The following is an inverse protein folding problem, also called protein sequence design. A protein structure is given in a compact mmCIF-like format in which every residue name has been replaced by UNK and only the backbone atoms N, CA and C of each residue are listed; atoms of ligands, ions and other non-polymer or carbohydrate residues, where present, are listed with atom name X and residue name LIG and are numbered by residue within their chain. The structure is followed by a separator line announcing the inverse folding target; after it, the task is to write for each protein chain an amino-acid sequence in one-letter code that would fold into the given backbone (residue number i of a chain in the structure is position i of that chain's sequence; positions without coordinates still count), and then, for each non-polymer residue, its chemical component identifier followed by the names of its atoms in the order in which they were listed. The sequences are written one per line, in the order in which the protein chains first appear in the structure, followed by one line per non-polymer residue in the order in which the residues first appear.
data_IF_744107793605
#
_entry.id   IF_744107793605
#
_cell.length_a   1.000
_cell.length_b   1.000
_cell.length_c   1.000
_cell.angle_alpha   90.00
_cell.angle_beta   90.00
_cell.angle_gamma   90.00
#
_symmetry.space_group_name_H-M   'P 1'
#
loop_
_entity.id
_entity.type
_entity.pdbx_description
1 polymer ?
2 water ?
#
# COMPACT_ATOMS: atom_id res chain seq x y z
N UNK A 32 -28.01 -20.31 -22.04
CA UNK A 32 -28.26 -21.76 -21.73
C UNK A 32 -26.95 -22.50 -21.63
N UNK A 33 -26.82 -23.32 -20.59
CA UNK A 33 -25.59 -24.03 -20.38
C UNK A 33 -24.75 -23.09 -19.57
N UNK A 34 -25.42 -22.24 -18.80
CA UNK A 34 -24.75 -21.26 -17.97
C UNK A 34 -23.96 -21.89 -16.82
N UNK A 35 -22.64 -21.83 -16.96
CA UNK A 35 -21.71 -22.40 -15.99
C UNK A 35 -20.32 -21.76 -16.06
N UNK A 36 -19.79 -21.37 -14.91
CA UNK A 36 -18.44 -20.80 -14.86
C UNK A 36 -17.62 -21.86 -14.12
N UNK A 37 -16.39 -22.08 -14.57
CA UNK A 37 -15.58 -23.07 -13.90
C UNK A 37 -14.27 -22.53 -13.35
N UNK A 38 -13.97 -22.94 -12.13
CA UNK A 38 -12.75 -22.53 -11.47
C UNK A 38 -11.84 -23.74 -11.39
N UNK A 39 -10.78 -23.70 -12.22
CA UNK A 39 -9.82 -24.79 -12.26
C UNK A 39 -8.57 -24.33 -11.54
N UNK A 40 -8.35 -24.88 -10.36
CA UNK A 40 -7.21 -24.54 -9.53
C UNK A 40 -6.13 -25.61 -9.64
N UNK A 41 -4.91 -25.17 -9.90
CA UNK A 41 -3.79 -26.09 -9.96
C UNK A 41 -2.93 -25.79 -8.74
N UNK A 42 -2.54 -26.84 -8.04
CA UNK A 42 -1.73 -26.68 -6.85
C UNK A 42 -0.47 -27.53 -6.98
N UNK A 43 0.68 -26.88 -7.16
CA UNK A 43 1.96 -27.57 -7.26
C UNK A 43 2.77 -27.37 -5.97
N UNK A 44 3.02 -28.48 -5.26
CA UNK A 44 3.80 -28.47 -4.02
C UNK A 44 3.16 -27.70 -2.85
N UNK A 45 1.95 -28.11 -2.47
CA UNK A 45 1.28 -27.45 -1.36
C UNK A 45 0.78 -26.05 -1.66
N UNK A 46 1.35 -25.37 -2.66
CA UNK A 46 0.94 -24.00 -2.98
C UNK A 46 0.22 -23.81 -4.33
N UNK A 47 -0.80 -22.94 -4.32
CA UNK A 47 -1.61 -22.61 -5.49
C UNK A 47 -0.78 -21.76 -6.45
N UNK A 48 -0.82 -22.05 -7.75
CA UNK A 48 -0.01 -21.27 -8.70
C UNK A 48 -0.79 -20.56 -9.81
N UNK A 49 -1.97 -21.07 -10.09
CA UNK A 49 -2.80 -20.50 -11.14
C UNK A 49 -4.23 -20.92 -10.95
N UNK A 50 -5.07 -20.41 -11.82
CA UNK A 50 -6.48 -20.74 -11.81
C UNK A 50 -7.03 -20.20 -13.12
N UNK A 51 -7.97 -20.94 -13.69
CA UNK A 51 -8.56 -20.55 -14.94
C UNK A 51 -10.04 -20.31 -14.75
N UNK A 52 -10.51 -19.21 -15.32
CA UNK A 52 -11.92 -18.87 -15.24
C UNK A 52 -12.51 -18.61 -16.63
N UNK A 53 -13.51 -19.41 -17.00
CA UNK A 53 -14.16 -19.26 -18.30
C UNK A 53 -15.69 -19.22 -18.19
N UNK A 54 -16.32 -18.29 -18.91
CA UNK A 54 -17.76 -18.16 -18.88
C UNK A 54 -18.35 -17.12 -17.95
N UNK A 55 -17.59 -16.72 -16.93
CA UNK A 55 -18.02 -15.73 -15.93
C UNK A 55 -18.38 -14.36 -16.50
N UNK A 56 -18.03 -14.09 -17.75
CA UNK A 56 -18.36 -12.78 -18.29
C UNK A 56 -19.50 -12.92 -19.29
N UNK A 57 -20.35 -11.92 -19.42
CA UNK A 57 -21.45 -12.03 -20.36
C UNK A 57 -22.73 -12.47 -19.68
N UNK A 58 -23.81 -12.57 -20.44
CA UNK A 58 -25.11 -12.94 -19.85
C UNK A 58 -25.50 -14.43 -19.76
N UNK A 59 -26.77 -14.68 -19.45
CA UNK A 59 -27.30 -16.04 -19.36
C UNK A 59 -28.70 -15.87 -18.79
N UNK A 60 -28.97 -14.74 -18.14
CA UNK A 60 -30.25 -14.39 -17.51
C UNK A 60 -29.95 -13.43 -16.35
N UNK A 61 -30.84 -13.28 -15.39
CA UNK A 61 -30.61 -12.42 -14.25
C UNK A 61 -29.74 -13.24 -13.25
N UNK A 62 -30.33 -14.18 -12.48
CA UNK A 62 -29.58 -14.96 -11.45
C UNK A 62 -28.18 -15.39 -11.90
N UNK A 63 -27.98 -15.74 -13.18
CA UNK A 63 -26.63 -16.12 -13.66
C UNK A 63 -25.71 -14.92 -13.47
N UNK A 64 -26.06 -13.81 -14.12
CA UNK A 64 -25.26 -12.59 -14.01
C UNK A 64 -24.82 -12.32 -12.58
N UNK A 65 -25.74 -12.41 -11.63
CA UNK A 65 -25.41 -12.15 -10.24
C UNK A 65 -24.18 -12.95 -9.84
N UNK A 66 -24.14 -14.22 -10.24
CA UNK A 66 -22.99 -15.08 -9.93
C UNK A 66 -21.73 -14.58 -10.63
N UNK A 67 -21.87 -14.18 -11.88
CA UNK A 67 -20.75 -13.69 -12.67
C UNK A 67 -20.16 -12.46 -11.98
N UNK A 68 -21.05 -11.60 -11.50
CA UNK A 68 -20.65 -10.37 -10.81
C UNK A 68 -19.84 -10.72 -9.55
N UNK A 69 -20.23 -11.81 -8.90
CA UNK A 69 -19.58 -12.28 -7.68
C UNK A 69 -18.20 -12.89 -7.96
N UNK A 70 -18.09 -13.72 -8.99
CA UNK A 70 -16.81 -14.34 -9.35
C UNK A 70 -15.83 -13.30 -9.86
N UNK A 71 -16.31 -12.42 -10.73
CA UNK A 71 -15.46 -11.37 -11.28
C UNK A 71 -14.92 -10.41 -10.21
N UNK A 72 -15.69 -10.17 -9.15
CA UNK A 72 -15.25 -9.29 -8.07
C UNK A 72 -14.16 -10.00 -7.28
N UNK A 73 -14.43 -11.22 -6.84
CA UNK A 73 -13.43 -11.97 -6.08
C UNK A 73 -12.17 -12.11 -6.92
N UNK A 74 -12.36 -12.30 -8.22
CA UNK A 74 -11.25 -12.46 -9.14
C UNK A 74 -10.44 -11.20 -9.34
N UNK A 75 -11.11 -10.07 -9.58
CA UNK A 75 -10.41 -8.82 -9.75
C UNK A 75 -9.76 -8.38 -8.45
N UNK A 76 -10.34 -8.77 -7.33
CA UNK A 76 -9.77 -8.40 -6.04
C UNK A 76 -8.43 -9.08 -5.82
N UNK A 77 -8.35 -10.36 -6.14
CA UNK A 77 -7.11 -11.11 -5.94
C UNK A 77 -5.96 -10.51 -6.75
N UNK A 78 -6.27 -10.04 -7.95
CA UNK A 78 -5.25 -9.45 -8.80
C UNK A 78 -4.75 -8.15 -8.17
N UNK A 79 -5.69 -7.35 -7.67
CA UNK A 79 -5.36 -6.07 -7.04
C UNK A 79 -4.72 -6.19 -5.67
N UNK A 80 -5.22 -7.11 -4.87
CA UNK A 80 -4.67 -7.26 -3.53
C UNK A 80 -3.28 -7.85 -3.62
N UNK A 81 -3.02 -8.66 -4.64
CA UNK A 81 -1.69 -9.22 -4.76
C UNK A 81 -0.66 -8.17 -5.18
N UNK A 82 -1.05 -7.28 -6.10
CA UNK A 82 -0.12 -6.27 -6.55
C UNK A 82 0.11 -5.17 -5.53
N UNK A 83 -0.97 -4.69 -4.94
CA UNK A 83 -0.89 -3.61 -3.95
C UNK A 83 -0.37 -4.02 -2.58
N UNK A 84 -1.07 -4.95 -1.94
CA UNK A 84 -0.66 -5.41 -0.62
C UNK A 84 0.37 -6.53 -0.67
N UNK A 85 0.22 -7.44 -1.62
CA UNK A 85 1.12 -8.59 -1.69
C UNK A 85 2.46 -8.37 -2.34
N UNK A 86 2.73 -7.15 -2.78
CA UNK A 86 4.04 -6.86 -3.39
C UNK A 86 4.39 -7.87 -4.50
N UNK A 87 3.38 -8.58 -4.98
CA UNK A 87 3.54 -9.60 -6.02
C UNK A 87 2.77 -9.28 -7.30
N UNK A 88 3.49 -9.10 -8.40
CA UNK A 88 2.83 -8.80 -9.69
C UNK A 88 2.41 -10.09 -10.36
N UNK A 89 1.22 -10.09 -10.96
CA UNK A 89 0.70 -11.30 -11.58
C UNK A 89 0.50 -11.27 -13.09
N UNK A 90 0.69 -12.45 -13.71
CA UNK A 90 0.52 -12.66 -15.14
C UNK A 90 -0.98 -12.81 -15.35
N UNK A 91 -1.60 -11.86 -16.01
CA UNK A 91 -3.03 -11.93 -16.24
C UNK A 91 -3.34 -12.29 -17.69
N UNK A 92 -4.61 -12.58 -17.97
CA UNK A 92 -5.00 -12.94 -19.32
C UNK A 92 -6.51 -13.06 -19.40
N UNK A 93 -7.13 -12.28 -20.30
CA UNK A 93 -8.58 -12.30 -20.43
C UNK A 93 -9.16 -11.89 -21.78
N UNK A 94 -10.22 -12.57 -22.20
CA UNK A 94 -10.93 -12.20 -23.43
C UNK A 94 -12.42 -12.17 -23.10
N UNK A 95 -12.92 -10.97 -22.82
CA UNK A 95 -14.32 -10.79 -22.48
C UNK A 95 -15.25 -11.67 -23.31
N UNK A 96 -14.80 -12.02 -24.51
CA UNK A 96 -15.55 -12.85 -25.44
C UNK A 96 -15.52 -14.35 -25.13
N UNK A 97 -16.40 -15.09 -25.82
CA UNK A 97 -16.50 -16.54 -25.67
C UNK A 97 -16.74 -16.91 -24.19
N UNK A 98 -17.80 -16.33 -23.61
CA UNK A 98 -18.14 -16.60 -22.21
C UNK A 98 -17.29 -15.84 -21.21
N UNK A 99 -16.06 -15.54 -21.62
CA UNK A 99 -15.12 -14.83 -20.76
C UNK A 99 -14.00 -15.78 -20.42
N UNK A 100 -12.78 -15.28 -20.34
CA UNK A 100 -11.65 -16.14 -20.00
C UNK A 100 -10.61 -15.47 -19.12
N UNK A 101 -10.45 -15.98 -17.91
CA UNK A 101 -9.48 -15.44 -16.98
C UNK A 101 -8.39 -16.47 -16.67
N UNK A 102 -7.19 -15.97 -16.42
CA UNK A 102 -6.05 -16.84 -16.10
C UNK A 102 -5.06 -16.06 -15.26
N UNK A 103 -5.20 -16.17 -13.94
CA UNK A 103 -4.31 -15.52 -13.01
C UNK A 103 -3.22 -16.55 -12.76
N UNK A 104 -1.99 -16.20 -13.09
CA UNK A 104 -0.89 -17.14 -12.95
C UNK A 104 0.29 -16.63 -12.12
N UNK A 105 0.89 -17.52 -11.33
CA UNK A 105 2.02 -17.17 -10.47
C UNK A 105 3.22 -18.10 -10.62
N UNK A 106 3.11 -19.05 -11.54
CA UNK A 106 4.15 -20.04 -11.79
C UNK A 106 5.55 -19.51 -12.00
N UNK A 107 5.67 -18.26 -12.47
CA UNK A 107 6.98 -17.68 -12.72
C UNK A 107 7.29 -16.43 -11.89
N UNK A 108 6.46 -16.15 -10.90
CA UNK A 108 6.73 -14.98 -10.07
C UNK A 108 7.55 -15.41 -8.85
N UNK A 109 8.75 -14.86 -8.74
CA UNK A 109 9.68 -15.18 -7.68
C UNK A 109 9.06 -15.37 -6.29
N UNK A 110 8.19 -14.46 -5.89
CA UNK A 110 7.57 -14.57 -4.57
C UNK A 110 6.27 -15.38 -4.52
N UNK A 111 6.04 -16.25 -5.49
CA UNK A 111 4.82 -17.04 -5.51
C UNK A 111 4.59 -17.95 -4.29
N UNK A 112 5.69 -18.35 -3.65
CA UNK A 112 5.65 -19.22 -2.49
C UNK A 112 5.46 -18.41 -1.21
N UNK A 113 5.64 -17.11 -1.36
CA UNK A 113 5.50 -16.14 -0.27
C UNK A 113 4.16 -16.34 0.44
N UNK A 114 4.20 -16.40 1.76
CA UNK A 114 2.98 -16.62 2.54
C UNK A 114 1.88 -15.56 2.39
N UNK A 115 2.24 -14.31 2.16
CA UNK A 115 1.24 -13.25 1.95
C UNK A 115 0.48 -13.65 0.69
N UNK A 116 1.24 -13.89 -0.38
CA UNK A 116 0.70 -14.30 -1.66
C UNK A 116 -0.20 -15.53 -1.53
N UNK A 117 0.21 -16.49 -0.72
CA UNK A 117 -0.58 -17.69 -0.56
C UNK A 117 -1.86 -17.53 0.27
N UNK A 118 -1.86 -16.64 1.25
CA UNK A 118 -3.06 -16.44 2.05
C UNK A 118 -4.17 -15.86 1.18
N UNK A 119 -3.86 -14.74 0.51
CA UNK A 119 -4.81 -14.08 -0.37
C UNK A 119 -5.34 -15.05 -1.40
N UNK A 120 -4.48 -15.94 -1.90
CA UNK A 120 -4.92 -16.89 -2.92
C UNK A 120 -5.84 -17.93 -2.29
N UNK A 121 -5.48 -18.38 -1.08
CA UNK A 121 -6.25 -19.37 -0.35
C UNK A 121 -7.68 -18.91 -0.15
N UNK A 122 -7.81 -17.66 0.25
CA UNK A 122 -9.11 -17.05 0.48
C UNK A 122 -9.89 -16.95 -0.84
N UNK A 123 -9.19 -16.69 -1.94
CA UNK A 123 -9.85 -16.61 -3.24
C UNK A 123 -10.42 -17.99 -3.53
N UNK A 124 -9.68 -19.02 -3.13
CA UNK A 124 -10.12 -20.38 -3.33
C UNK A 124 -11.33 -20.67 -2.44
N UNK A 125 -11.35 -20.08 -1.24
CA UNK A 125 -12.48 -20.27 -0.34
C UNK A 125 -13.72 -19.57 -0.90
N UNK A 126 -13.56 -18.33 -1.34
CA UNK A 126 -14.67 -17.59 -1.90
C UNK A 126 -15.29 -18.33 -3.07
N UNK A 127 -14.46 -18.65 -4.05
CA UNK A 127 -14.91 -19.37 -5.24
C UNK A 127 -15.54 -20.70 -4.87
N UNK A 128 -15.04 -21.32 -3.79
CA UNK A 128 -15.54 -22.62 -3.33
C UNK A 128 -16.95 -22.60 -2.78
N UNK A 129 -17.24 -21.64 -1.90
CA UNK A 129 -18.57 -21.55 -1.33
C UNK A 129 -19.52 -21.07 -2.41
N UNK A 130 -19.09 -20.08 -3.19
CA UNK A 130 -19.91 -19.56 -4.26
C UNK A 130 -20.36 -20.68 -5.19
N UNK A 131 -19.51 -21.70 -5.37
CA UNK A 131 -19.84 -22.84 -6.23
C UNK A 131 -20.74 -23.81 -5.46
N UNK A 132 -20.64 -23.77 -4.14
CA UNK A 132 -21.44 -24.63 -3.30
C UNK A 132 -22.84 -24.06 -3.20
N UNK A 133 -22.93 -22.76 -2.96
CA UNK A 133 -24.24 -22.10 -2.84
C UNK A 133 -24.99 -22.04 -4.16
N UNK A 134 -24.25 -21.99 -5.25
CA UNK A 134 -24.88 -21.94 -6.56
C UNK A 134 -24.21 -22.91 -7.51
N UNK A 135 -24.40 -24.21 -7.26
CA UNK A 135 -23.83 -25.30 -8.06
C UNK A 135 -24.19 -25.21 -9.54
N UNK A 136 -25.41 -24.77 -9.82
CA UNK A 136 -25.92 -24.65 -11.17
C UNK A 136 -25.22 -23.59 -12.01
N UNK A 137 -24.53 -22.66 -11.36
CA UNK A 137 -23.87 -21.59 -12.08
C UNK A 137 -22.35 -21.60 -11.99
N UNK A 138 -21.83 -22.19 -10.93
CA UNK A 138 -20.39 -22.23 -10.74
C UNK A 138 -19.92 -23.62 -10.36
N UNK A 139 -18.78 -24.00 -10.92
CA UNK A 139 -18.17 -25.29 -10.65
C UNK A 139 -16.67 -25.06 -10.42
N UNK A 140 -16.10 -25.75 -9.46
CA UNK A 140 -14.68 -25.58 -9.16
C UNK A 140 -14.00 -26.88 -8.76
N UNK A 141 -12.82 -27.09 -9.32
CA UNK A 141 -12.03 -28.29 -9.03
C UNK A 141 -10.59 -27.89 -8.70
N UNK A 142 -9.93 -28.71 -7.90
CA UNK A 142 -8.56 -28.43 -7.54
C UNK A 142 -7.70 -29.64 -7.84
N UNK A 143 -6.94 -29.56 -8.93
CA UNK A 143 -6.07 -30.67 -9.32
C UNK A 143 -4.63 -30.28 -8.97
N UNK A 144 -3.99 -31.06 -8.11
CA UNK A 144 -2.63 -30.75 -7.72
C UNK A 144 -1.58 -31.54 -8.50
N UNK A 145 -0.38 -30.98 -8.54
CA UNK A 145 0.76 -31.56 -9.21
C UNK A 145 1.91 -31.54 -8.21
N UNK B 34 -31.42 3.72 -5.03
CA UNK B 34 -30.75 2.64 -4.25
C UNK B 34 -29.24 2.83 -4.14
N UNK B 35 -28.75 2.74 -2.91
CA UNK B 35 -27.33 2.94 -2.61
C UNK B 35 -26.86 2.06 -1.43
N UNK B 36 -25.65 1.51 -1.52
CA UNK B 36 -25.09 0.66 -0.45
C UNK B 36 -24.15 1.53 0.37
N UNK B 37 -24.24 1.45 1.70
CA UNK B 37 -23.37 2.27 2.55
C UNK B 37 -22.34 1.42 3.28
N UNK B 38 -21.07 1.76 3.09
CA UNK B 38 -19.99 1.02 3.74
C UNK B 38 -19.11 1.96 4.57
N UNK B 39 -18.92 1.60 5.84
CA UNK B 39 -18.11 2.40 6.73
C UNK B 39 -17.13 1.52 7.49
N UNK B 40 -15.83 1.75 7.26
CA UNK B 40 -14.81 0.96 7.95
C UNK B 40 -14.37 1.77 9.15
N UNK B 41 -13.73 1.11 10.11
CA UNK B 41 -13.25 1.79 11.29
C UNK B 41 -11.84 1.35 11.59
N UNK B 42 -10.88 2.19 11.26
CA UNK B 42 -9.49 1.87 11.49
C UNK B 42 -8.93 2.64 12.70
N UNK B 43 -8.72 1.93 13.80
CA UNK B 43 -8.20 2.54 15.02
C UNK B 43 -6.70 2.38 15.11
N UNK B 44 -6.00 3.52 15.14
CA UNK B 44 -4.55 3.50 15.25
C UNK B 44 -3.90 2.53 14.27
N UNK B 45 -4.08 2.82 12.98
CA UNK B 45 -3.48 2.00 11.93
C UNK B 45 -4.01 0.63 11.60
N UNK B 46 -4.96 0.09 12.37
CA UNK B 46 -5.49 -1.24 12.07
C UNK B 46 -7.01 -1.25 11.93
N UNK B 47 -7.50 -2.02 10.95
CA UNK B 47 -8.92 -2.13 10.69
C UNK B 47 -9.58 -2.83 11.87
N UNK B 48 -10.67 -2.25 12.40
CA UNK B 48 -11.40 -2.80 13.55
C UNK B 48 -12.77 -3.36 13.19
N UNK B 49 -13.51 -2.63 12.37
CA UNK B 49 -14.83 -3.09 11.99
C UNK B 49 -15.34 -2.44 10.72
N UNK B 50 -16.48 -2.93 10.26
CA UNK B 50 -17.12 -2.44 9.06
C UNK B 50 -18.63 -2.57 9.32
N UNK B 51 -19.42 -1.61 8.81
CA UNK B 51 -20.88 -1.58 9.01
C UNK B 51 -21.57 -1.27 7.66
N UNK B 52 -21.69 -2.28 6.81
CA UNK B 52 -22.33 -2.09 5.50
C UNK B 52 -23.84 -2.10 5.60
N UNK B 53 -24.50 -1.36 4.74
CA UNK B 53 -25.95 -1.32 4.72
C UNK B 53 -26.42 -1.06 3.29
N UNK B 54 -27.69 -1.41 3.03
CA UNK B 54 -28.29 -1.21 1.72
C UNK B 54 -28.03 -2.26 0.66
N UNK B 55 -27.14 -3.19 0.95
CA UNK B 55 -26.90 -4.28 0.03
C UNK B 55 -28.00 -5.25 0.22
N UNK B 56 -27.72 -6.51 -0.03
CA UNK B 56 -28.77 -7.48 0.16
C UNK B 56 -29.96 -7.04 -0.68
N UNK B 57 -29.68 -6.91 -1.97
CA UNK B 57 -30.68 -6.54 -2.95
C UNK B 57 -31.66 -5.39 -2.75
N UNK B 58 -32.31 -5.08 -3.88
CA UNK B 58 -33.30 -4.05 -4.03
C UNK B 58 -33.69 -4.23 -5.50
N UNK B 59 -34.15 -5.45 -5.83
CA UNK B 59 -34.57 -5.79 -7.19
C UNK B 59 -34.37 -4.67 -8.20
N UNK B 60 -33.12 -4.33 -8.46
CA UNK B 60 -32.80 -3.25 -9.39
C UNK B 60 -31.59 -3.61 -10.25
N UNK B 61 -31.50 -4.89 -10.61
CA UNK B 61 -30.43 -5.43 -11.44
C UNK B 61 -29.09 -4.67 -11.35
N UNK B 62 -28.96 -3.57 -12.12
CA UNK B 62 -27.73 -2.82 -12.10
C UNK B 62 -27.25 -2.63 -10.67
N UNK B 63 -28.19 -2.57 -9.72
CA UNK B 63 -27.85 -2.42 -8.31
C UNK B 63 -27.60 -3.79 -7.71
N UNK B 64 -28.53 -4.70 -7.94
CA UNK B 64 -28.41 -6.05 -7.42
C UNK B 64 -27.08 -6.67 -7.86
N UNK B 65 -26.58 -6.21 -8.99
CA UNK B 65 -25.30 -6.67 -9.50
C UNK B 65 -24.28 -6.29 -8.44
N UNK B 66 -24.18 -4.99 -8.21
CA UNK B 66 -23.25 -4.41 -7.24
C UNK B 66 -23.44 -4.93 -5.81
N UNK B 67 -24.67 -5.34 -5.49
CA UNK B 67 -24.95 -5.85 -4.15
C UNK B 67 -24.31 -7.24 -4.06
N UNK B 68 -24.47 -8.03 -5.10
CA UNK B 68 -23.87 -9.37 -5.12
C UNK B 68 -22.40 -9.14 -4.82
N UNK B 69 -21.82 -8.20 -5.55
CA UNK B 69 -20.42 -7.86 -5.39
C UNK B 69 -20.10 -7.60 -3.94
N UNK B 70 -20.82 -6.66 -3.32
CA UNK B 70 -20.59 -6.31 -1.91
C UNK B 70 -20.73 -7.50 -1.00
N UNK B 71 -21.81 -8.25 -1.17
CA UNK B 71 -22.04 -9.40 -0.34
C UNK B 71 -21.01 -10.49 -0.55
N UNK B 72 -20.53 -10.66 -1.78
CA UNK B 72 -19.53 -11.71 -1.99
C UNK B 72 -18.31 -11.41 -1.12
N UNK B 73 -17.79 -10.20 -1.27
CA UNK B 73 -16.63 -9.75 -0.53
C UNK B 73 -16.89 -9.78 0.97
N UNK B 74 -18.10 -9.41 1.37
CA UNK B 74 -18.52 -9.38 2.77
C UNK B 74 -18.42 -10.73 3.44
N UNK B 75 -19.11 -11.72 2.88
CA UNK B 75 -19.08 -13.06 3.45
C UNK B 75 -17.72 -13.74 3.31
N UNK B 76 -16.98 -13.46 2.25
CA UNK B 76 -15.69 -14.11 2.11
C UNK B 76 -14.80 -13.70 3.28
N UNK B 77 -14.79 -12.41 3.60
CA UNK B 77 -13.99 -11.89 4.69
C UNK B 77 -14.30 -12.67 5.96
N UNK B 78 -15.58 -12.69 6.33
CA UNK B 78 -16.04 -13.38 7.52
C UNK B 78 -15.63 -14.85 7.51
N UNK B 79 -15.65 -15.46 6.33
CA UNK B 79 -15.30 -16.87 6.18
C UNK B 79 -13.80 -17.12 6.18
N UNK B 80 -13.10 -16.43 5.28
CA UNK B 80 -11.65 -16.56 5.19
C UNK B 80 -10.99 -16.20 6.52
N UNK B 81 -11.59 -15.24 7.24
CA UNK B 81 -11.06 -14.81 8.52
C UNK B 81 -11.20 -15.91 9.56
N UNK B 82 -12.20 -16.76 9.37
CA UNK B 82 -12.48 -17.88 10.27
C UNK B 82 -11.61 -19.07 9.87
N UNK B 83 -11.75 -19.48 8.62
CA UNK B 83 -11.04 -20.60 8.06
C UNK B 83 -9.53 -20.42 7.96
N UNK B 84 -9.10 -19.27 7.45
CA UNK B 84 -7.69 -19.01 7.25
C UNK B 84 -6.95 -18.19 8.32
N UNK B 85 -7.68 -17.46 9.16
CA UNK B 85 -7.01 -16.66 10.18
C UNK B 85 -7.35 -17.10 11.59
N UNK B 86 -8.17 -18.13 11.70
CA UNK B 86 -8.57 -18.64 13.00
C UNK B 86 -9.20 -17.55 13.88
N UNK B 87 -9.87 -16.63 13.21
CA UNK B 87 -10.53 -15.51 13.86
C UNK B 87 -12.06 -15.58 13.63
N UNK B 88 -12.82 -15.73 14.71
CA UNK B 88 -14.27 -15.78 14.62
C UNK B 88 -14.74 -14.38 15.00
N UNK B 89 -14.96 -13.55 13.99
CA UNK B 89 -15.38 -12.17 14.22
C UNK B 89 -16.76 -12.06 14.87
N UNK B 90 -17.09 -10.84 15.30
CA UNK B 90 -18.39 -10.56 15.90
C UNK B 90 -19.20 -10.19 14.66
N UNK B 91 -20.17 -11.02 14.32
CA UNK B 91 -21.00 -10.79 13.15
C UNK B 91 -22.43 -10.43 13.53
N UNK B 92 -23.05 -9.63 12.68
CA UNK B 92 -24.44 -9.23 12.88
C UNK B 92 -25.00 -8.98 11.50
N UNK B 93 -26.15 -9.57 11.20
CA UNK B 93 -26.74 -9.38 9.88
C UNK B 93 -28.20 -9.74 9.68
N UNK B 94 -28.69 -9.35 8.51
CA UNK B 94 -30.04 -9.62 8.07
C UNK B 94 -30.17 -8.99 6.69
N UNK B 95 -31.22 -9.37 5.97
CA UNK B 95 -31.44 -8.85 4.63
C UNK B 95 -32.74 -8.04 4.61
N UNK B 96 -33.09 -7.50 5.78
CA UNK B 96 -34.32 -6.72 5.94
C UNK B 96 -34.14 -5.25 5.62
N UNK B 97 -35.12 -4.69 4.93
CA UNK B 97 -35.11 -3.28 4.52
C UNK B 97 -33.78 -2.89 3.89
N UNK B 98 -33.35 -3.63 2.88
CA UNK B 98 -32.09 -3.31 2.22
C UNK B 98 -30.85 -3.76 2.97
N UNK B 99 -30.98 -4.83 3.75
CA UNK B 99 -29.86 -5.38 4.51
C UNK B 99 -28.91 -4.50 5.32
N UNK B 100 -28.41 -5.08 6.41
CA UNK B 100 -27.45 -4.43 7.29
C UNK B 100 -26.50 -5.51 7.78
N UNK B 101 -25.21 -5.25 7.72
CA UNK B 101 -24.24 -6.22 8.20
C UNK B 101 -23.06 -5.53 8.88
N UNK B 102 -22.80 -5.91 10.12
CA UNK B 102 -21.68 -5.34 10.84
C UNK B 102 -20.72 -6.45 11.21
N UNK B 103 -19.43 -6.19 11.00
CA UNK B 103 -18.36 -7.12 11.32
C UNK B 103 -17.42 -6.42 12.30
N UNK B 104 -17.41 -6.83 13.56
CA UNK B 104 -16.55 -6.19 14.55
C UNK B 104 -15.40 -7.12 14.87
N UNK B 105 -14.27 -6.50 15.26
CA UNK B 105 -13.05 -7.20 15.66
C UNK B 105 -12.49 -6.58 16.95
N UNK B 106 -13.16 -5.54 17.45
CA UNK B 106 -12.78 -4.81 18.66
C UNK B 106 -12.63 -5.66 19.91
N UNK B 107 -13.60 -6.54 20.13
CA UNK B 107 -13.58 -7.43 21.29
C UNK B 107 -12.66 -8.63 21.08
N UNK B 108 -11.74 -8.52 20.11
CA UNK B 108 -10.83 -9.63 19.82
C UNK B 108 -9.38 -9.20 19.77
N UNK B 109 -8.56 -9.85 20.59
CA UNK B 109 -7.13 -9.59 20.67
C UNK B 109 -6.48 -10.58 19.72
N UNK B 110 -6.88 -10.45 18.47
CA UNK B 110 -6.39 -11.31 17.43
C UNK B 110 -6.34 -10.37 16.24
N UNK B 111 -7.20 -9.36 16.29
CA UNK B 111 -7.33 -8.36 15.23
C UNK B 111 -5.96 -7.88 14.76
N UNK B 112 -4.97 -7.95 15.64
CA UNK B 112 -3.61 -7.52 15.29
C UNK B 112 -2.80 -8.59 14.56
N UNK B 113 -3.40 -9.75 14.34
CA UNK B 113 -2.69 -10.78 13.62
C UNK B 113 -2.63 -10.41 12.14
N UNK B 114 -1.40 -10.31 11.64
CA UNK B 114 -1.11 -9.99 10.26
C UNK B 114 -2.08 -10.67 9.31
N UNK B 115 -2.38 -11.95 9.57
CA UNK B 115 -3.29 -12.70 8.72
C UNK B 115 -4.69 -12.11 8.77
N UNK B 116 -5.08 -11.63 9.93
CA UNK B 116 -6.39 -11.00 10.11
C UNK B 116 -6.37 -9.67 9.35
N UNK B 117 -5.39 -8.84 9.68
CA UNK B 117 -5.25 -7.54 9.06
C UNK B 117 -5.03 -7.58 7.55
N UNK B 118 -4.23 -8.53 7.07
CA UNK B 118 -3.99 -8.66 5.65
C UNK B 118 -5.29 -8.94 4.92
N UNK B 119 -6.13 -9.82 5.48
CA UNK B 119 -7.41 -10.16 4.86
C UNK B 119 -8.40 -8.98 4.87
N UNK B 120 -8.45 -8.28 6.00
CA UNK B 120 -9.33 -7.13 6.17
C UNK B 120 -8.92 -6.03 5.17
N UNK B 121 -7.63 -5.90 4.91
CA UNK B 121 -7.13 -4.89 3.97
C UNK B 121 -7.56 -5.18 2.52
N UNK B 122 -7.65 -6.46 2.17
CA UNK B 122 -8.05 -6.84 0.82
C UNK B 122 -9.53 -6.56 0.64
N UNK B 123 -10.27 -6.62 1.74
CA UNK B 123 -11.73 -6.36 1.74
C UNK B 123 -11.97 -4.84 1.58
N UNK B 124 -11.07 -4.05 2.15
CA UNK B 124 -11.17 -2.62 2.08
C UNK B 124 -10.76 -2.21 0.66
N UNK B 125 -9.81 -2.96 0.10
CA UNK B 125 -9.32 -2.68 -1.23
C UNK B 125 -10.40 -3.08 -2.25
N UNK B 126 -11.21 -4.07 -1.89
CA UNK B 126 -12.26 -4.51 -2.78
C UNK B 126 -13.49 -3.62 -2.75
N UNK B 127 -13.87 -3.18 -1.55
CA UNK B 127 -15.02 -2.31 -1.36
C UNK B 127 -14.68 -0.92 -1.90
N UNK B 128 -13.44 -0.49 -1.71
CA UNK B 128 -12.99 0.82 -2.16
C UNK B 128 -13.04 1.00 -3.69
N UNK B 129 -12.59 -0.02 -4.41
CA UNK B 129 -12.59 0.03 -5.86
C UNK B 129 -14.00 0.05 -6.42
N UNK B 130 -14.92 -0.67 -5.77
CA UNK B 130 -16.30 -0.73 -6.23
C UNK B 130 -17.06 0.57 -6.00
N UNK B 131 -16.70 1.30 -4.95
CA UNK B 131 -17.35 2.56 -4.63
C UNK B 131 -16.78 3.66 -5.50
N UNK B 132 -15.69 3.37 -6.19
CA UNK B 132 -15.09 4.36 -7.08
C UNK B 132 -15.42 3.98 -8.51
N UNK B 133 -15.90 2.76 -8.72
CA UNK B 133 -16.27 2.32 -10.06
C UNK B 133 -17.75 2.57 -10.25
N UNK B 134 -18.45 2.73 -9.13
CA UNK B 134 -19.88 2.98 -9.13
C UNK B 134 -20.28 3.86 -7.97
N UNK B 135 -19.67 5.05 -7.87
CA UNK B 135 -19.98 5.98 -6.79
C UNK B 135 -21.47 6.23 -6.77
N UNK B 136 -22.12 5.89 -7.88
CA UNK B 136 -23.56 6.06 -8.02
C UNK B 136 -24.31 5.07 -7.13
N UNK B 137 -23.77 3.87 -7.01
CA UNK B 137 -24.39 2.82 -6.22
C UNK B 137 -23.67 2.54 -4.91
N UNK B 138 -22.39 2.88 -4.82
CA UNK B 138 -21.65 2.58 -3.61
C UNK B 138 -20.95 3.77 -2.97
N UNK B 139 -20.85 3.72 -1.66
CA UNK B 139 -20.23 4.76 -0.87
C UNK B 139 -19.39 4.11 0.23
N UNK B 140 -18.09 4.33 0.17
CA UNK B 140 -17.21 3.74 1.16
C UNK B 140 -16.56 4.82 1.98
N UNK B 141 -16.79 4.78 3.29
CA UNK B 141 -16.19 5.77 4.17
C UNK B 141 -15.24 5.08 5.14
N UNK B 142 -14.26 5.82 5.63
CA UNK B 142 -13.32 5.27 6.59
C UNK B 142 -13.07 6.25 7.72
N UNK B 143 -13.41 5.86 8.94
CA UNK B 143 -13.18 6.74 10.07
C UNK B 143 -11.87 6.31 10.72
N UNK B 144 -10.94 7.25 10.83
CA UNK B 144 -9.65 6.97 11.41
C UNK B 144 -9.64 7.46 12.85
N UNK B 145 -9.12 6.64 13.76
CA UNK B 145 -9.06 7.03 15.17
C UNK B 145 -8.00 6.26 15.95
N UNK C 30 2.89 -14.68 7.46
CA UNK C 30 3.31 -14.36 8.86
C UNK C 30 3.85 -12.93 9.01
N UNK C 31 2.93 -11.96 9.01
CA UNK C 31 3.30 -10.57 9.19
C UNK C 31 3.96 -10.49 10.55
N UNK C 32 3.65 -11.47 11.39
CA UNK C 32 4.25 -11.58 12.72
C UNK C 32 5.70 -11.96 12.45
N UNK C 33 6.53 -10.93 12.51
CA UNK C 33 7.97 -11.02 12.25
C UNK C 33 8.21 -9.86 11.30
N UNK C 34 7.77 -8.67 11.72
CA UNK C 34 7.85 -7.43 10.93
C UNK C 34 8.54 -6.23 11.59
N UNK C 35 9.81 -6.04 11.25
CA UNK C 35 10.62 -4.97 11.80
C UNK C 35 11.72 -4.60 10.82
N UNK C 36 11.87 -3.31 10.55
CA UNK C 36 12.92 -2.87 9.63
C UNK C 36 14.19 -2.66 10.45
N UNK C 37 15.27 -3.29 10.02
CA UNK C 37 16.54 -3.18 10.70
C UNK C 37 17.50 -2.37 9.82
N UNK C 38 18.01 -1.27 10.35
CA UNK C 38 18.94 -0.43 9.59
C UNK C 38 20.29 -0.46 10.30
N UNK C 39 21.25 -1.13 9.68
CA UNK C 39 22.58 -1.22 10.28
C UNK C 39 23.56 -0.31 9.54
N UNK C 40 24.07 0.69 10.25
CA UNK C 40 24.99 1.68 9.72
C UNK C 40 26.45 1.44 10.11
N UNK C 41 27.37 1.72 9.19
CA UNK C 41 28.78 1.56 9.49
C UNK C 41 29.53 2.88 9.36
N UNK C 42 29.92 3.45 10.49
CA UNK C 42 30.67 4.70 10.47
C UNK C 42 32.12 4.23 10.47
N UNK C 43 33.00 5.00 9.87
CA UNK C 43 34.42 4.67 9.78
C UNK C 43 35.27 5.93 9.57
N UNK C 44 36.08 6.26 10.58
CA UNK C 44 36.94 7.43 10.52
C UNK C 44 36.10 8.68 10.34
N UNK C 45 35.10 8.78 11.21
CA UNK C 45 34.22 9.93 11.22
C UNK C 45 33.27 10.08 10.05
N UNK C 46 33.13 9.04 9.23
CA UNK C 46 32.22 9.15 8.10
C UNK C 46 31.45 7.87 7.75
N UNK C 47 30.18 8.06 7.43
CA UNK C 47 29.31 6.95 7.06
C UNK C 47 29.84 6.33 5.77
N UNK C 48 30.20 5.05 5.84
CA UNK C 48 30.72 4.37 4.67
C UNK C 48 29.74 3.39 4.03
N UNK C 49 28.72 3.00 4.78
CA UNK C 49 27.71 2.06 4.25
C UNK C 49 26.46 1.98 5.13
N UNK C 50 25.44 1.32 4.61
CA UNK C 50 24.20 1.11 5.33
C UNK C 50 23.53 -0.14 4.77
N UNK C 51 22.96 -0.95 5.65
CA UNK C 51 22.30 -2.17 5.22
C UNK C 51 20.95 -2.26 5.89
N UNK C 52 19.90 -2.29 5.08
CA UNK C 52 18.53 -2.36 5.58
C UNK C 52 17.91 -3.71 5.28
N UNK C 53 16.97 -4.11 6.13
CA UNK C 53 16.32 -5.41 5.96
C UNK C 53 14.91 -5.45 6.56
N UNK C 54 14.00 -6.13 5.86
CA UNK C 54 12.64 -6.27 6.33
C UNK C 54 11.67 -5.15 5.96
N UNK C 55 11.94 -4.44 4.87
CA UNK C 55 11.09 -3.32 4.44
C UNK C 55 10.22 -3.58 3.21
N UNK C 56 10.04 -4.84 2.82
CA UNK C 56 9.21 -5.14 1.66
C UNK C 56 7.73 -4.87 1.99
N UNK C 57 7.42 -4.89 3.28
CA UNK C 57 6.06 -4.65 3.71
C UNK C 57 5.42 -5.97 4.07
N UNK C 58 4.27 -5.94 4.75
CA UNK C 58 3.61 -7.16 5.14
C UNK C 58 2.13 -7.13 4.84
N UNK C 59 1.69 -6.17 4.04
CA UNK C 59 0.27 -6.09 3.71
C UNK C 59 -0.53 -5.46 4.82
N UNK C 60 0.20 -5.07 5.88
CA UNK C 60 -0.36 -4.42 7.07
C UNK C 60 -0.22 -2.92 6.91
N UNK C 61 -1.34 -2.22 6.93
CA UNK C 61 -1.33 -0.77 6.81
C UNK C 61 -0.24 -0.12 7.65
N UNK C 62 -0.36 -0.24 8.97
CA UNK C 62 0.60 0.35 9.88
C UNK C 62 2.07 0.11 9.60
N UNK C 63 2.47 -1.17 9.54
CA UNK C 63 3.86 -1.53 9.28
C UNK C 63 4.29 -1.02 7.91
N UNK C 64 3.47 -1.31 6.89
CA UNK C 64 3.77 -0.89 5.53
C UNK C 64 3.91 0.63 5.37
N UNK C 65 3.12 1.38 6.14
CA UNK C 65 3.20 2.85 6.08
C UNK C 65 4.64 3.23 6.42
N UNK C 66 5.23 2.46 7.34
CA UNK C 66 6.60 2.68 7.77
C UNK C 66 7.58 2.12 6.74
N UNK C 67 7.15 1.10 6.01
CA UNK C 67 8.01 0.51 5.00
C UNK C 67 8.19 1.50 3.84
N UNK C 68 7.12 2.23 3.52
CA UNK C 68 7.15 3.21 2.45
C UNK C 68 8.05 4.39 2.81
N UNK C 69 8.05 4.75 4.09
CA UNK C 69 8.87 5.86 4.55
C UNK C 69 10.34 5.48 4.40
N UNK C 70 10.68 4.32 4.95
CA UNK C 70 12.05 3.84 4.87
C UNK C 70 12.49 3.68 3.41
N UNK C 71 11.61 3.10 2.59
CA UNK C 71 11.91 2.92 1.17
C UNK C 71 12.25 4.24 0.50
N UNK C 72 11.33 5.21 0.57
CA UNK C 72 11.59 6.50 -0.06
C UNK C 72 12.94 7.08 0.37
N UNK C 73 13.19 7.15 1.69
CA UNK C 73 14.45 7.69 2.16
C UNK C 73 15.61 6.95 1.56
N UNK C 74 15.46 5.64 1.38
CA UNK C 74 16.52 4.83 0.79
C UNK C 74 16.76 5.23 -0.65
N UNK C 75 15.72 5.14 -1.48
CA UNK C 75 15.85 5.51 -2.88
C UNK C 75 16.36 6.93 -3.06
N UNK C 76 15.81 7.86 -2.28
CA UNK C 76 16.23 9.24 -2.38
C UNK C 76 17.74 9.34 -2.15
N UNK C 77 18.23 8.68 -1.11
CA UNK C 77 19.66 8.70 -0.82
C UNK C 77 20.36 8.25 -2.09
N UNK C 78 19.98 7.08 -2.58
CA UNK C 78 20.58 6.56 -3.78
C UNK C 78 20.48 7.56 -4.94
N UNK C 79 19.32 8.17 -5.11
CA UNK C 79 19.16 9.16 -6.19
C UNK C 79 19.86 10.49 -5.93
N UNK C 80 19.61 11.11 -4.77
CA UNK C 80 20.25 12.38 -4.49
C UNK C 80 21.75 12.25 -4.64
N UNK C 81 22.31 11.19 -4.06
CA UNK C 81 23.75 11.01 -4.12
C UNK C 81 24.26 11.11 -5.55
N UNK C 82 23.62 10.35 -6.42
CA UNK C 82 24.01 10.31 -7.81
C UNK C 82 23.84 11.64 -8.52
N UNK C 83 22.59 12.10 -8.60
CA UNK C 83 22.26 13.34 -9.29
C UNK C 83 22.78 14.66 -8.72
N UNK C 84 22.88 14.76 -7.41
CA UNK C 84 23.33 16.01 -6.78
C UNK C 84 24.73 16.00 -6.20
N UNK C 85 25.40 14.85 -6.21
CA UNK C 85 26.73 14.81 -5.63
C UNK C 85 27.71 13.97 -6.42
N UNK C 86 27.36 13.67 -7.66
CA UNK C 86 28.24 12.90 -8.52
C UNK C 86 28.87 11.75 -7.78
N UNK C 87 28.04 11.02 -7.06
CA UNK C 87 28.50 9.86 -6.32
C UNK C 87 27.64 8.70 -6.78
N UNK C 88 28.27 7.71 -7.38
CA UNK C 88 27.50 6.60 -7.87
C UNK C 88 27.68 5.33 -7.05
N UNK C 89 26.94 5.28 -5.96
CA UNK C 89 26.86 4.19 -4.99
C UNK C 89 26.92 2.79 -5.58
N UNK C 90 27.38 1.84 -4.77
CA UNK C 90 27.44 0.43 -5.14
C UNK C 90 26.14 -0.09 -4.54
N UNK C 91 25.14 -0.34 -5.37
CA UNK C 91 23.84 -0.76 -4.85
C UNK C 91 23.39 -2.20 -5.02
N UNK C 92 23.33 -2.91 -3.90
CA UNK C 92 22.87 -4.28 -3.88
C UNK C 92 21.44 -4.27 -3.34
N UNK C 93 20.51 -4.88 -4.08
CA UNK C 93 19.10 -4.93 -3.68
C UNK C 93 18.49 -6.32 -3.78
N UNK C 94 17.23 -6.41 -3.36
CA UNK C 94 16.47 -7.66 -3.38
C UNK C 94 15.07 -7.37 -2.84
N UNK C 95 14.05 -7.61 -3.66
CA UNK C 95 12.67 -7.35 -3.29
C UNK C 95 11.98 -8.45 -2.49
N UNK C 96 12.69 -9.51 -2.15
CA UNK C 96 12.05 -10.58 -1.40
C UNK C 96 12.64 -10.93 -0.05
N UNK C 97 12.09 -11.98 0.56
CA UNK C 97 12.52 -12.46 1.86
C UNK C 97 12.43 -11.31 2.87
N UNK C 98 11.54 -10.37 2.58
CA UNK C 98 11.36 -9.23 3.46
C UNK C 98 12.12 -8.03 2.94
N UNK C 99 12.64 -8.16 1.73
CA UNK C 99 13.39 -7.08 1.12
C UNK C 99 14.74 -6.90 1.76
N UNK C 100 15.74 -6.65 0.92
CA UNK C 100 17.11 -6.44 1.38
C UNK C 100 17.68 -5.27 0.61
N UNK C 101 18.70 -4.64 1.16
CA UNK C 101 19.29 -3.53 0.44
C UNK C 101 20.58 -3.15 1.09
N UNK C 102 21.56 -2.81 0.27
CA UNK C 102 22.83 -2.39 0.80
C UNK C 102 23.35 -1.23 -0.05
N UNK C 103 23.61 -0.11 0.60
CA UNK C 103 24.13 1.07 -0.06
C UNK C 103 25.55 1.18 0.48
N UNK C 104 26.54 1.16 -0.40
CA UNK C 104 27.92 1.22 0.07
C UNK C 104 28.84 2.18 -0.68
N UNK C 105 29.50 3.05 0.09
CA UNK C 105 30.42 4.03 -0.45
C UNK C 105 31.84 3.67 -0.07
N UNK C 106 31.98 2.58 0.67
CA UNK C 106 33.28 2.09 1.12
C UNK C 106 34.31 2.09 0.01
N UNK C 107 33.90 1.71 -1.19
CA UNK C 107 34.83 1.69 -2.32
C UNK C 107 34.77 2.85 -3.29
N UNK C 108 33.93 3.85 -3.03
CA UNK C 108 33.86 5.01 -3.91
C UNK C 108 34.98 6.00 -3.56
N UNK C 109 35.13 7.04 -4.38
CA UNK C 109 36.22 8.03 -4.20
C UNK C 109 35.86 9.31 -3.43
N UNK C 110 34.72 9.90 -3.74
CA UNK C 110 34.31 11.09 -3.01
C UNK C 110 33.38 10.63 -1.90
N UNK C 111 33.71 9.46 -1.32
CA UNK C 111 32.90 8.89 -0.24
C UNK C 111 33.03 9.80 0.98
N UNK C 112 34.11 10.57 1.00
CA UNK C 112 34.38 11.48 2.09
C UNK C 112 33.96 12.88 1.68
N UNK C 113 33.41 13.00 0.47
CA UNK C 113 32.95 14.27 -0.10
C UNK C 113 31.91 14.93 0.79
N UNK C 114 32.10 16.20 1.07
CA UNK C 114 31.20 16.94 1.94
C UNK C 114 29.71 16.74 1.62
N UNK C 115 29.31 17.02 0.38
CA UNK C 115 27.91 16.87 -0.02
C UNK C 115 27.41 15.43 -0.01
N UNK C 116 28.33 14.47 -0.06
CA UNK C 116 27.95 13.07 -0.04
C UNK C 116 27.65 12.63 1.39
N UNK C 117 28.40 13.15 2.36
CA UNK C 117 28.16 12.80 3.74
C UNK C 117 26.88 13.45 4.24
N UNK C 118 26.65 14.70 3.89
CA UNK C 118 25.46 15.43 4.30
C UNK C 118 24.19 14.65 3.95
N UNK C 119 24.12 14.19 2.72
CA UNK C 119 22.98 13.45 2.26
C UNK C 119 22.91 12.15 3.00
N UNK C 120 24.05 11.48 3.15
CA UNK C 120 24.08 10.22 3.86
C UNK C 120 23.63 10.43 5.30
N UNK C 121 24.18 11.46 5.95
CA UNK C 121 23.84 11.78 7.32
C UNK C 121 22.36 12.09 7.42
N UNK C 122 21.85 12.89 6.48
CA UNK C 122 20.45 13.24 6.49
C UNK C 122 19.64 11.94 6.51
N UNK C 123 20.03 11.03 5.63
CA UNK C 123 19.37 9.74 5.52
C UNK C 123 19.33 9.05 6.89
N UNK C 124 20.38 9.25 7.68
CA UNK C 124 20.47 8.66 9.00
C UNK C 124 19.53 9.32 10.01
N UNK C 125 19.39 10.63 9.93
CA UNK C 125 18.52 11.36 10.85
C UNK C 125 17.09 10.89 10.68
N UNK C 126 16.65 10.69 9.43
CA UNK C 126 15.30 10.25 9.19
C UNK C 126 15.08 8.83 9.68
N UNK C 127 16.01 7.95 9.32
CA UNK C 127 15.92 6.56 9.72
C UNK C 127 15.93 6.50 11.22
N UNK C 128 16.84 7.25 11.81
CA UNK C 128 16.98 7.32 13.25
C UNK C 128 15.67 7.78 13.90
N UNK C 129 15.17 8.93 13.46
CA UNK C 129 13.94 9.48 14.01
C UNK C 129 12.75 8.58 13.76
N UNK C 130 12.81 7.86 12.65
CA UNK C 130 11.77 6.91 12.31
C UNK C 130 11.76 5.86 13.43
N UNK C 131 12.94 5.29 13.67
CA UNK C 131 13.13 4.28 14.70
C UNK C 131 12.76 4.80 16.09
N UNK C 132 12.72 6.12 16.23
CA UNK C 132 12.39 6.75 17.49
C UNK C 132 10.89 6.86 17.71
N UNK C 133 10.12 6.92 16.62
CA UNK C 133 8.66 7.05 16.70
C UNK C 133 7.96 5.70 16.60
N UNK C 134 8.48 4.83 15.75
CA UNK C 134 7.90 3.52 15.53
C UNK C 134 8.92 2.43 15.82
N UNK C 135 9.35 2.31 17.09
CA UNK C 135 10.34 1.32 17.53
C UNK C 135 9.87 -0.11 17.26
N UNK C 136 8.56 -0.29 17.10
CA UNK C 136 7.97 -1.59 16.85
C UNK C 136 8.12 -2.05 15.41
N UNK C 137 8.61 -1.15 14.55
CA UNK C 137 8.78 -1.49 13.15
C UNK C 137 10.17 -1.14 12.62
N UNK C 138 10.88 -0.26 13.32
CA UNK C 138 12.21 0.12 12.89
C UNK C 138 13.24 0.22 14.02
N UNK C 139 14.46 -0.16 13.67
CA UNK C 139 15.57 -0.13 14.59
C UNK C 139 16.80 0.27 13.78
N UNK C 140 17.60 1.18 14.34
CA UNK C 140 18.81 1.64 13.67
C UNK C 140 20.01 1.38 14.57
N UNK C 141 21.12 0.98 13.97
CA UNK C 141 22.35 0.66 14.69
C UNK C 141 23.51 1.23 13.89
N UNK C 142 24.38 1.95 14.58
CA UNK C 142 25.53 2.57 13.93
C UNK C 142 26.82 1.94 14.44
N UNK C 143 27.50 1.18 13.60
CA UNK C 143 28.75 0.52 13.98
C UNK C 143 29.97 1.31 13.53
N UNK C 144 30.79 1.73 14.50
CA UNK C 144 32.00 2.50 14.21
C UNK C 144 33.28 1.68 14.09
N UNK C 145 34.23 2.20 13.33
CA UNK C 145 35.52 1.57 13.13
C UNK C 145 36.45 2.54 12.44
N UNK D 33 -10.51 14.66 -5.59
CA UNK D 33 -10.80 13.25 -5.14
C UNK D 33 -9.55 12.48 -4.79
N UNK D 34 -8.96 12.81 -3.64
CA UNK D 34 -7.75 12.16 -3.14
C UNK D 34 -6.46 12.59 -3.86
N UNK D 35 -6.01 13.83 -3.66
CA UNK D 35 -4.78 14.27 -4.34
C UNK D 35 -3.81 15.09 -3.48
N UNK D 36 -2.50 14.79 -3.61
CA UNK D 36 -1.47 15.51 -2.86
C UNK D 36 -0.90 16.64 -3.73
N UNK D 37 -0.55 17.76 -3.12
CA UNK D 37 -0.02 18.92 -3.83
C UNK D 37 1.34 19.41 -3.36
N UNK D 38 2.32 19.34 -4.24
CA UNK D 38 3.66 19.80 -3.90
C UNK D 38 3.99 21.01 -4.79
N UNK D 39 4.00 22.20 -4.20
CA UNK D 39 4.35 23.36 -5.00
C UNK D 39 5.67 23.93 -4.51
N UNK D 40 6.65 23.95 -5.41
CA UNK D 40 7.99 24.44 -5.14
C UNK D 40 8.19 25.83 -5.74
N UNK D 41 8.97 26.66 -5.03
CA UNK D 41 9.29 28.02 -5.46
C UNK D 41 10.79 28.25 -5.53
N UNK D 42 11.27 28.50 -6.75
CA UNK D 42 12.69 28.72 -6.95
C UNK D 42 12.90 30.18 -7.35
N UNK D 43 13.68 30.91 -6.56
CA UNK D 43 14.00 32.31 -6.85
C UNK D 43 15.49 32.41 -7.09
N UNK D 44 15.88 32.60 -8.33
CA UNK D 44 17.29 32.73 -8.65
C UNK D 44 18.01 31.39 -8.72
N UNK D 45 17.28 30.30 -8.87
CA UNK D 45 17.92 29.01 -8.99
C UNK D 45 18.19 28.38 -7.65
N UNK D 46 17.46 28.87 -6.63
CA UNK D 46 17.53 28.37 -5.26
C UNK D 46 16.12 28.20 -4.73
N UNK D 47 15.87 27.09 -4.06
CA UNK D 47 14.56 26.77 -3.50
C UNK D 47 14.36 27.50 -2.18
N UNK D 48 13.29 28.28 -2.08
CA UNK D 48 13.00 29.04 -0.87
C UNK D 48 11.79 28.55 -0.13
N UNK D 49 10.76 28.21 -0.88
CA UNK D 49 9.52 27.79 -0.26
C UNK D 49 8.91 26.56 -0.91
N UNK D 50 7.90 26.00 -0.24
CA UNK D 50 7.18 24.82 -0.71
C UNK D 50 5.86 24.63 0.06
N UNK D 51 4.76 24.52 -0.67
CA UNK D 51 3.45 24.29 -0.07
C UNK D 51 3.12 22.81 -0.24
N UNK D 52 2.52 22.20 0.77
CA UNK D 52 2.13 20.79 0.71
C UNK D 52 0.66 20.67 1.11
N UNK D 53 -0.07 19.88 0.34
CA UNK D 53 -1.50 19.67 0.57
C UNK D 53 -1.90 18.28 0.10
N UNK D 54 -2.83 17.65 0.81
CA UNK D 54 -3.26 16.33 0.40
C UNK D 54 -2.82 15.22 1.30
N UNK D 55 -1.52 15.18 1.63
CA UNK D 55 -0.97 14.15 2.50
C UNK D 55 -1.79 14.19 3.78
N UNK D 56 -1.53 13.29 4.72
CA UNK D 56 -2.28 13.20 5.99
C UNK D 56 -3.22 12.00 5.87
N UNK D 57 -3.34 11.54 4.65
CA UNK D 57 -4.15 10.36 4.35
C UNK D 57 -5.65 10.32 4.55
N UNK D 58 -6.23 9.27 4.01
CA UNK D 58 -7.65 9.00 4.08
C UNK D 58 -7.86 7.72 4.88
N UNK D 59 -6.78 6.98 5.11
CA UNK D 59 -6.88 5.72 5.82
C UNK D 59 -7.21 4.68 4.76
N UNK D 60 -6.79 4.97 3.53
CA UNK D 60 -7.04 4.13 2.37
C UNK D 60 -5.99 3.05 2.01
N UNK D 61 -4.77 3.17 2.52
CA UNK D 61 -3.67 2.25 2.27
C UNK D 61 -2.91 2.63 0.99
N UNK D 62 -3.55 2.44 -0.17
CA UNK D 62 -2.81 2.83 -1.38
C UNK D 62 -2.47 4.32 -1.22
N UNK D 63 -3.46 5.20 -1.04
CA UNK D 63 -3.15 6.63 -0.90
C UNK D 63 -2.20 6.91 0.28
N UNK D 64 -2.52 6.38 1.45
CA UNK D 64 -1.69 6.64 2.63
C UNK D 64 -0.20 6.31 2.56
N UNK D 65 0.20 5.20 1.93
CA UNK D 65 1.62 4.89 1.86
C UNK D 65 2.36 5.98 1.10
N UNK D 66 1.71 6.53 0.08
CA UNK D 66 2.32 7.61 -0.68
C UNK D 66 2.37 8.85 0.20
N UNK D 67 1.34 9.03 1.03
CA UNK D 67 1.30 10.19 1.92
C UNK D 67 2.46 10.12 2.92
N UNK D 68 2.71 8.93 3.45
CA UNK D 68 3.77 8.74 4.42
C UNK D 68 5.11 8.91 3.72
N UNK D 69 5.11 8.70 2.41
CA UNK D 69 6.32 8.83 1.63
C UNK D 69 6.67 10.30 1.40
N UNK D 70 5.66 11.16 1.22
CA UNK D 70 5.96 12.57 1.02
C UNK D 70 6.16 13.20 2.38
N UNK D 71 5.37 12.76 3.36
CA UNK D 71 5.49 13.30 4.70
C UNK D 71 6.86 13.05 5.28
N UNK D 72 7.43 11.89 5.00
CA UNK D 72 8.77 11.60 5.52
C UNK D 72 9.78 12.54 4.89
N UNK D 73 9.74 12.66 3.57
CA UNK D 73 10.70 13.55 2.92
C UNK D 73 10.59 14.96 3.52
N UNK D 74 9.35 15.39 3.71
CA UNK D 74 9.02 16.71 4.25
C UNK D 74 9.50 16.96 5.65
N UNK D 75 9.13 16.08 6.56
CA UNK D 75 9.57 16.23 7.93
C UNK D 75 11.08 16.07 8.04
N UNK D 76 11.65 15.23 7.17
CA UNK D 76 13.08 15.01 7.21
C UNK D 76 13.85 16.20 6.68
N UNK D 77 13.21 17.01 5.85
CA UNK D 77 13.86 18.20 5.31
C UNK D 77 14.03 19.23 6.40
N UNK D 78 13.00 19.38 7.22
CA UNK D 78 13.04 20.35 8.30
C UNK D 78 14.07 20.02 9.36
N UNK D 79 14.16 18.75 9.77
CA UNK D 79 15.14 18.36 10.79
C UNK D 79 16.56 18.38 10.26
N UNK D 80 16.75 17.81 9.07
CA UNK D 80 18.07 17.79 8.48
C UNK D 80 18.58 19.22 8.39
N UNK D 81 17.69 20.12 7.98
CA UNK D 81 18.04 21.53 7.85
C UNK D 81 18.45 22.11 9.21
N UNK D 82 17.60 21.90 10.22
CA UNK D 82 17.84 22.38 11.58
C UNK D 82 18.97 21.66 12.29
N UNK D 83 19.35 20.48 11.80
CA UNK D 83 20.43 19.70 12.41
C UNK D 83 21.72 19.67 11.61
N UNK D 84 21.60 19.62 10.29
CA UNK D 84 22.77 19.55 9.42
C UNK D 84 23.14 20.84 8.71
N UNK D 85 22.21 21.80 8.64
CA UNK D 85 22.50 23.07 8.00
C UNK D 85 22.28 24.16 9.03
N UNK D 86 22.05 23.76 10.28
CA UNK D 86 21.77 24.69 11.36
C UNK D 86 20.88 25.75 10.75
N UNK D 87 19.67 25.33 10.40
CA UNK D 87 18.71 26.18 9.73
C UNK D 87 17.32 26.00 10.32
N UNK D 88 16.85 27.01 11.04
CA UNK D 88 15.53 26.95 11.63
C UNK D 88 14.56 27.56 10.62
N UNK D 89 13.85 26.72 9.86
CA UNK D 89 12.92 27.18 8.83
C UNK D 89 11.60 27.74 9.35
N UNK D 90 10.92 28.47 8.48
CA UNK D 90 9.61 29.04 8.79
C UNK D 90 8.65 27.91 8.45
N UNK D 91 8.01 27.36 9.47
CA UNK D 91 7.10 26.23 9.30
C UNK D 91 5.63 26.48 9.65
N UNK D 92 4.74 25.78 8.96
CA UNK D 92 3.30 25.88 9.20
C UNK D 92 2.70 24.54 8.88
N UNK D 93 2.21 23.84 9.91
CA UNK D 93 1.65 22.51 9.78
C UNK D 93 0.26 22.31 10.35
N UNK D 94 -0.42 21.29 9.82
CA UNK D 94 -1.73 20.86 10.30
C UNK D 94 -2.29 19.75 9.40
N UNK D 95 -3.10 18.87 10.00
CA UNK D 95 -3.69 17.75 9.29
C UNK D 95 -5.19 17.94 9.13
N UNK D 96 -5.65 19.17 9.08
CA UNK D 96 -7.09 19.39 8.94
C UNK D 96 -7.56 19.22 7.50
N UNK D 97 -8.61 18.42 7.32
CA UNK D 97 -9.17 18.18 6.00
C UNK D 97 -8.05 17.97 4.99
N UNK D 98 -7.22 16.93 5.22
CA UNK D 98 -6.15 16.65 4.29
C UNK D 98 -4.81 17.34 4.55
N UNK D 99 -4.71 18.02 5.68
CA UNK D 99 -3.46 18.69 6.03
C UNK D 99 -2.84 19.67 5.05
N UNK D 100 -1.92 20.46 5.59
CA UNK D 100 -1.21 21.49 4.86
C UNK D 100 0.15 21.61 5.50
N UNK D 101 1.13 22.09 4.73
CA UNK D 101 2.46 22.28 5.27
C UNK D 101 3.22 23.27 4.40
N UNK D 102 3.87 24.22 5.04
CA UNK D 102 4.62 25.21 4.30
C UNK D 102 6.00 25.35 4.91
N UNK D 103 7.01 25.00 4.12
CA UNK D 103 8.40 25.07 4.55
C UNK D 103 9.00 26.29 3.85
N UNK D 104 9.19 27.38 4.60
CA UNK D 104 9.70 28.61 4.01
C UNK D 104 11.12 29.02 4.40
N UNK D 105 11.84 29.57 3.42
CA UNK D 105 13.21 30.04 3.61
C UNK D 105 13.35 31.47 3.10
N UNK D 106 12.24 32.07 2.65
CA UNK D 106 12.27 33.43 2.09
C UNK D 106 12.68 34.59 3.03
N UNK D 107 12.68 34.34 4.33
CA UNK D 107 13.09 35.37 5.29
C UNK D 107 14.44 34.95 5.89
N UNK D 108 14.89 33.74 5.60
CA UNK D 108 16.15 33.22 6.12
C UNK D 108 17.38 33.57 5.29
N UNK D 109 18.30 34.32 5.89
CA UNK D 109 19.51 34.73 5.19
C UNK D 109 20.63 33.70 5.42
N UNK D 110 20.32 32.47 5.06
CA UNK D 110 21.22 31.35 5.21
C UNK D 110 20.72 30.38 4.15
N UNK D 111 19.54 30.71 3.63
CA UNK D 111 18.86 29.95 2.62
C UNK D 111 19.67 29.50 1.41
N UNK D 112 20.75 30.21 1.11
CA UNK D 112 21.58 29.87 -0.05
C UNK D 112 22.69 28.89 0.26
N UNK D 113 22.89 28.64 1.54
CA UNK D 113 23.91 27.74 2.06
C UNK D 113 23.98 26.44 1.27
N UNK D 114 25.20 26.02 0.92
CA UNK D 114 25.41 24.79 0.17
C UNK D 114 24.74 23.57 0.82
N UNK D 115 24.84 23.46 2.14
CA UNK D 115 24.22 22.34 2.82
C UNK D 115 22.70 22.48 2.71
N UNK D 116 22.21 23.69 2.96
CA UNK D 116 20.77 23.98 2.88
C UNK D 116 20.18 23.58 1.53
N UNK D 117 20.69 24.18 0.47
CA UNK D 117 20.22 23.93 -0.88
C UNK D 117 20.35 22.50 -1.37
N UNK D 118 21.35 21.79 -0.88
CA UNK D 118 21.57 20.41 -1.29
C UNK D 118 20.42 19.60 -0.77
N UNK D 119 20.18 19.70 0.53
CA UNK D 119 19.08 18.98 1.17
C UNK D 119 17.75 19.35 0.53
N UNK D 120 17.62 20.62 0.14
CA UNK D 120 16.39 21.07 -0.44
C UNK D 120 16.24 20.50 -1.84
N UNK D 121 17.32 20.49 -2.62
CA UNK D 121 17.23 19.96 -3.96
C UNK D 121 16.97 18.46 -3.89
N UNK D 122 17.60 17.77 -2.93
CA UNK D 122 17.39 16.33 -2.78
C UNK D 122 15.94 16.09 -2.41
N UNK D 123 15.38 17.04 -1.70
CA UNK D 123 13.98 16.93 -1.30
C UNK D 123 13.10 17.01 -2.55
N UNK D 124 13.44 17.94 -3.43
CA UNK D 124 12.68 18.10 -4.67
C UNK D 124 12.80 16.80 -5.46
N UNK D 125 14.04 16.39 -5.68
CA UNK D 125 14.34 15.17 -6.42
C UNK D 125 13.48 14.03 -5.86
N UNK D 126 13.21 14.07 -4.54
CA UNK D 126 12.41 13.05 -3.92
C UNK D 126 10.93 13.16 -4.25
N UNK D 127 10.33 14.31 -3.95
CA UNK D 127 8.92 14.53 -4.24
C UNK D 127 8.63 14.27 -5.71
N UNK D 128 9.59 14.61 -6.56
CA UNK D 128 9.43 14.43 -8.00
C UNK D 128 9.19 12.99 -8.40
N UNK D 129 10.11 12.11 -8.03
CA UNK D 129 10.00 10.70 -8.38
C UNK D 129 8.74 10.05 -7.80
N UNK D 130 8.29 10.56 -6.65
CA UNK D 130 7.06 10.05 -6.01
C UNK D 130 5.88 10.46 -6.89
N UNK D 131 6.02 11.62 -7.53
CA UNK D 131 4.98 12.15 -8.40
C UNK D 131 5.00 11.50 -9.77
N UNK D 132 6.20 11.27 -10.30
CA UNK D 132 6.33 10.65 -11.61
C UNK D 132 5.91 9.18 -11.50
N UNK D 133 6.03 8.64 -10.29
CA UNK D 133 5.68 7.25 -10.04
C UNK D 133 4.23 6.98 -9.68
N UNK D 134 3.64 7.83 -8.86
CA UNK D 134 2.25 7.64 -8.48
C UNK D 134 1.49 8.93 -8.79
N UNK D 135 1.37 9.27 -10.09
CA UNK D 135 0.67 10.48 -10.55
C UNK D 135 -0.82 10.51 -10.25
N UNK D 136 -1.37 9.38 -9.81
CA UNK D 136 -2.78 9.30 -9.46
C UNK D 136 -3.00 9.99 -8.11
N UNK D 137 -1.95 9.99 -7.27
CA UNK D 137 -2.02 10.60 -5.94
C UNK D 137 -1.19 11.88 -5.74
N UNK D 138 -0.07 12.02 -6.46
CA UNK D 138 0.81 13.18 -6.31
C UNK D 138 1.11 14.01 -7.58
N UNK D 139 1.25 15.31 -7.38
CA UNK D 139 1.53 16.23 -8.48
C UNK D 139 2.49 17.30 -7.95
N UNK D 140 3.61 17.50 -8.64
CA UNK D 140 4.59 18.51 -8.21
C UNK D 140 4.59 19.68 -9.17
N UNK D 141 4.69 20.89 -8.62
CA UNK D 141 4.69 22.12 -9.41
C UNK D 141 5.82 23.02 -8.92
N UNK D 142 6.54 23.62 -9.85
CA UNK D 142 7.64 24.50 -9.48
C UNK D 142 7.51 25.86 -10.14
N UNK D 143 7.14 26.88 -9.38
CA UNK D 143 7.05 28.20 -9.98
C UNK D 143 8.43 28.79 -9.81
N UNK D 144 8.96 29.38 -10.88
CA UNK D 144 10.29 29.99 -10.83
C UNK D 144 10.15 31.49 -10.98
N UNK D 145 11.09 32.24 -10.42
CA UNK D 145 11.05 33.69 -10.53
C UNK D 145 12.41 34.35 -10.26
#
# INVERSE_FOLDING_TARGET
MGSSHHHHHHSSGLVPRGSHMASMTGGQQMGRGSMIQATFIRRKGILESVELTGHAGSGEYGFDIVCAAVSTLSMNLVNALEVLADCTVSLQMDEFDGGYMKIDLSYITNKSDEKVQLLFEAFLLGITNLAENSPEFVTAKIMTQ
MGSSHHHHHHSSGLVPRGSHMASMTGGQQMGRGSMIQATFIRRKGILESVELTGHAGSGEYGFDIVCAAVSTLSMNLVNALEVLADCTVSLQMDEFDGGYMKIDLSYITNKSDEKVQLLFEAFLLGITNLAENSPEFVTAKIMTQ
MGSSHHHHHHSSGLVPRGSHMASMTGGQQMGRGSMIQATFIRRKGILESVELTGHAGSGEYGFDIVCAAVSTLSMNLVNALEVLADCTVSLQMDEFDGGYMKIDLSYITNKSDEKVQLLFEAFLLGITNLAENSPEFVTAKIMTQ
MGSSHHHHHHSSGLVPRGSHMASMTGGQQMGRGSMIQATFIRRKGILESVELTGHAGSGEYGFDIVCAAVSTLSMNLVNALEVLADCTVSLQMDEFDGGYMKIDLSYITNKSDEKVQLLFEAFLLGITNLAENSPEFVTAKIMTQ
#
